data_IF_179281148545
#
_entry.id   IF_179281148545
#
_cell.length_a   1.000
_cell.length_b   1.000
_cell.length_c   1.000
_cell.angle_alpha   90.00
_cell.angle_beta   90.00
_cell.angle_gamma   90.00
#
_symmetry.space_group_name_H-M   'P 1'
#
loop_
_entity.id
_entity.type
_entity.pdbx_description
1 polymer ?
#
# COMPACT_ATOMS: atom_id res chain seq x y z
N UNK A 1 17.67 6.59 20.34
CA UNK A 1 17.46 7.49 18.40
C UNK A 1 17.04 6.81 17.51
N UNK A 2 17.04 7.41 16.47
CA UNK A 2 16.16 7.11 15.37
C UNK A 2 17.02 6.03 14.82
N UNK A 3 17.91 5.91 14.69
CA UNK A 3 18.98 4.13 14.58
C UNK A 3 18.43 3.25 15.14
N UNK A 4 18.49 3.44 16.95
CA UNK A 4 17.55 2.46 17.76
C UNK A 4 16.87 1.97 17.16
N UNK A 5 15.38 2.99 16.98
CA UNK A 5 14.50 2.56 16.94
C UNK A 5 13.92 1.99 15.62
N UNK A 6 14.83 2.27 14.40
CA UNK A 6 15.24 1.63 13.18
C UNK A 6 15.55 -0.05 13.70
N UNK A 7 16.20 -0.26 14.37
CA UNK A 7 16.83 -1.47 14.52
C UNK A 7 16.02 -2.77 15.83
N UNK A 8 15.17 -1.66 16.68
CA UNK A 8 14.04 -2.46 17.21
C UNK A 8 12.88 -2.62 16.55
N UNK A 9 12.44 -2.04 14.93
CA UNK A 9 11.33 -2.36 14.12
C UNK A 9 10.51 -1.36 14.61
N UNK A 10 10.42 -0.62 15.69
CA UNK A 10 9.40 0.43 15.83
C UNK A 10 9.48 1.52 14.84
N UNK A 11 10.15 1.56 13.88
CA UNK A 11 10.09 2.78 12.35
C UNK A 11 10.54 1.73 11.34
N UNK A 12 10.14 1.68 10.41
CA UNK A 12 10.93 0.99 9.02
C UNK A 12 12.05 1.88 8.62
N UNK A 13 11.92 3.36 8.66
CA UNK A 13 13.48 3.65 8.25
C UNK A 13 13.76 4.81 8.96
N UNK A 14 14.66 5.12 9.19
CA UNK A 14 15.52 6.38 10.15
C UNK A 14 16.43 7.19 8.73
N UNK A 15 16.43 8.33 9.15
CA UNK A 15 16.75 9.08 7.93
C UNK A 15 17.71 10.02 8.74
N UNK A 16 18.68 10.42 8.18
CA UNK A 16 20.09 11.56 8.86
C UNK A 16 19.63 12.60 8.61
N UNK A 17 19.07 13.74 9.56
CA UNK A 17 18.33 15.35 9.83
C UNK A 17 19.05 16.07 8.69
N UNK A 18 18.39 16.25 7.97
CA UNK A 18 18.97 18.01 7.21
C UNK A 18 18.78 19.14 7.83
N UNK A 19 19.08 20.13 7.00
CA UNK A 19 19.34 21.86 7.65
C UNK A 19 17.91 22.42 7.72
N UNK A 20 16.79 21.98 7.66
CA UNK A 20 15.76 22.39 7.90
C UNK A 20 15.03 21.50 9.03
N UNK A 21 15.54 20.69 9.33
CA UNK A 21 14.10 20.10 10.02
C UNK A 21 13.65 18.80 10.02
N UNK A 22 13.30 18.37 8.25
CA UNK A 22 12.15 17.93 7.80
C UNK A 22 12.55 16.62 7.17
N UNK A 23 13.80 16.10 7.01
CA UNK A 23 14.13 14.79 6.42
C UNK A 23 13.05 13.66 6.50
N UNK A 24 12.37 13.48 7.42
CA UNK A 24 11.75 12.23 7.89
C UNK A 24 10.53 12.67 7.25
N UNK A 25 9.69 13.83 7.13
CA UNK A 25 8.76 14.02 6.64
C UNK A 25 8.59 13.78 4.79
N UNK A 26 9.97 14.77 4.25
CA UNK A 26 10.61 14.32 2.93
C UNK A 26 10.47 13.18 2.23
N UNK A 27 10.78 12.03 2.94
CA UNK A 27 10.90 10.81 3.07
C UNK A 27 9.42 9.99 3.30
N UNK A 28 8.72 10.73 3.96
CA UNK A 28 7.56 10.20 3.92
C UNK A 28 6.51 10.74 2.86
N UNK A 29 6.93 12.08 2.54
CA UNK A 29 6.48 12.19 1.19
C UNK A 29 6.83 11.37 -0.29
N UNK A 30 8.11 11.17 -0.17
CA UNK A 30 8.87 9.89 -1.68
C UNK A 30 7.75 8.40 -1.12
N UNK A 31 7.68 7.89 -0.09
CA UNK A 31 7.38 6.90 0.09
C UNK A 31 5.11 6.99 0.14
N UNK A 32 4.85 8.10 0.21
CA UNK A 32 3.42 8.78 -0.21
C UNK A 32 3.45 8.51 -1.80
N UNK A 33 4.49 8.83 -2.32
CA UNK A 33 4.27 9.05 -3.99
C UNK A 33 4.49 7.82 -4.64
N UNK A 34 4.88 6.66 -3.85
CA UNK A 34 4.82 5.29 -4.38
C UNK A 34 3.57 4.75 -4.37
N UNK A 35 2.81 5.17 -3.73
CA UNK A 35 1.71 4.31 -3.59
C UNK A 35 0.41 4.81 -4.57
N UNK A 36 0.58 6.49 -4.82
CA UNK A 36 -0.02 7.05 -6.02
C UNK A 36 -0.41 6.38 -7.11
N UNK A 37 0.39 5.90 -7.76
CA UNK A 37 0.35 4.85 -9.06
C UNK A 37 -0.93 3.74 -8.74
N UNK A 38 -1.13 3.45 -7.58
CA UNK A 38 -1.75 1.62 -7.17
C UNK A 38 -3.59 1.93 -7.35
N UNK A 39 -3.83 1.26 -7.74
CA UNK A 39 -5.69 1.37 -8.14
C UNK A 39 -6.12 1.50 -6.48
N UNK A 40 -6.68 2.55 -6.24
CA UNK A 40 -7.12 3.12 -4.92
C UNK A 40 -8.19 2.16 -4.15
N UNK A 41 -9.28 1.47 -5.03
CA UNK A 41 -9.80 0.28 -4.41
C UNK A 41 -9.05 -0.85 -3.97
N UNK A 42 -8.45 -1.11 -4.75
CA UNK A 42 -7.18 -2.44 -4.39
C UNK A 42 -6.32 -2.04 -2.89
N UNK A 43 -5.77 -0.85 -2.79
CA UNK A 43 -4.97 -0.23 -1.59
C UNK A 43 -6.18 -0.36 -0.34
N UNK A 44 -6.92 -0.09 -0.55
CA UNK A 44 -7.95 0.38 0.47
C UNK A 44 -8.36 -1.24 1.25
N UNK A 45 -8.64 -1.95 0.33
CA UNK A 45 -8.43 -3.30 0.66
C UNK A 45 -8.04 -4.68 0.65
N UNK A 46 -6.72 -4.35 0.40
CA UNK A 46 -5.00 -4.45 0.93
C UNK A 46 -5.57 -3.87 2.42
N UNK A 47 -5.85 -2.82 2.97
CA UNK A 47 -5.32 -2.91 4.16
C UNK A 47 -5.94 -3.11 4.97
N UNK A 48 -7.68 -3.43 4.15
CA UNK A 48 -8.66 -3.78 5.22
C UNK A 48 -8.24 -5.44 5.56
N UNK A 49 -7.80 -6.15 4.62
CA UNK A 49 -7.59 -7.47 4.32
C UNK A 49 -6.35 -7.84 5.84
N UNK A 50 -5.38 -6.75 5.52
CA UNK A 50 -3.85 -7.06 6.09
C UNK A 50 -4.61 -6.80 7.67
N UNK A 51 -5.15 -5.03 8.06
CA UNK A 51 -5.74 -5.36 9.40
C UNK A 51 -6.57 -6.34 10.56
N UNK A 52 -7.43 -6.94 9.31
CA UNK A 52 -8.59 -7.75 10.05
C UNK A 52 -8.16 -9.41 9.87
N UNK A 53 -7.24 -9.50 8.96
CA UNK A 53 -6.69 -10.92 8.98
C UNK A 53 -5.66 -10.88 9.71
N UNK A 54 -4.82 -10.08 10.38
CA UNK A 54 -3.82 -10.56 11.17
C UNK A 54 -4.17 -10.37 12.93
N UNK A 55 -5.85 -10.17 13.21
CA UNK A 55 -6.40 -9.79 14.28
C UNK A 55 -7.17 -11.66 14.70
N UNK A 56 -6.97 -12.40 13.53
CA UNK A 56 -8.24 -14.09 14.05
C UNK A 56 -6.89 -14.93 13.31
N UNK A 57 -7.60 -16.31 13.35
CA UNK A 57 -6.91 -17.19 12.46
C UNK A 57 -6.52 -17.23 11.51
N UNK A 58 -5.97 -17.83 10.90
CA UNK A 58 -4.80 -17.68 9.79
C UNK A 58 -6.40 -18.19 8.58
N UNK A 59 -7.22 -19.63 9.15
CA UNK A 59 -8.33 -19.95 7.98
C UNK A 59 -9.49 -18.93 7.78
N UNK A 60 -9.63 -17.70 8.94
CA UNK A 60 -10.72 -16.72 9.01
C UNK A 60 -10.13 -15.57 8.20
N UNK A 61 -8.37 -15.64 8.12
CA UNK A 61 -8.08 -14.36 7.28
C UNK A 61 -8.02 -14.68 6.07
N UNK A 62 -7.49 -15.77 5.40
CA UNK A 62 -7.81 -16.06 4.14
C UNK A 62 -9.23 -16.08 3.80
N UNK A 63 -10.22 -16.19 4.69
CA UNK A 63 -11.89 -15.90 4.09
C UNK A 63 -11.88 -14.38 4.25
N UNK A 64 -10.81 -13.35 4.69
CA UNK A 64 -11.64 -11.78 4.71
C UNK A 64 -10.84 -11.48 3.70
N UNK A 65 -9.36 -12.10 3.17
CA UNK A 65 -8.82 -11.89 2.40
C UNK A 65 -9.65 -12.09 0.61
N UNK A 66 -9.91 -13.11 0.98
CA UNK A 66 -11.17 -13.88 -0.44
C UNK A 66 -12.10 -12.67 -0.79
N UNK A 67 -12.82 -11.92 0.27
CA UNK A 67 -14.12 -11.23 0.14
C UNK A 67 -13.56 -9.99 -0.08
N UNK A 68 -12.18 -9.29 0.01
CA UNK A 68 -11.57 -8.06 0.22
C UNK A 68 -11.02 -8.15 -1.14
N UNK A 69 -10.90 -9.69 -2.05
CA UNK A 69 -10.78 -9.54 -3.55
C UNK A 69 -11.29 -9.52 -4.43
N UNK A 70 -12.66 -10.31 -3.99
CA UNK A 70 -13.96 -10.32 -4.80
C UNK A 70 -14.19 -8.66 -4.89
N UNK A 71 -14.42 -8.09 -4.20
CA UNK A 71 -14.63 -6.54 -4.04
C UNK A 71 -13.64 -5.93 -5.46
N UNK A 72 -12.49 -6.19 -5.49
CA UNK A 72 -11.65 -5.27 -6.83
C UNK A 72 -11.89 -6.37 -8.31
N UNK A 73 -12.33 -7.40 -7.80
CA UNK A 73 -12.95 -8.10 -9.07
C UNK A 73 -13.87 -7.01 -10.34
N UNK A 74 -14.80 -6.72 -9.86
CA UNK A 74 -15.50 -6.19 -10.45
C UNK A 74 -15.07 -4.56 -11.04
N UNK A 75 -14.17 -4.08 -10.92
CA UNK A 75 -14.06 -3.04 -10.84
C UNK A 75 -13.13 -2.57 -12.28
N UNK A 76 -13.54 -1.09 -13.08
CA UNK A 76 -12.74 -0.69 -13.69
C UNK A 76 -11.69 -0.77 -13.97
N UNK A 77 -10.88 -0.55 -12.77
CA UNK A 77 -9.11 -0.17 -12.38
C UNK A 77 -8.74 -1.97 -12.73
N UNK A 78 -9.22 -2.83 -12.10
CA UNK A 78 -8.94 -4.48 -12.47
C UNK A 78 -8.49 -4.30 -14.20
N UNK A 79 -9.71 -3.80 -14.81
CA UNK A 79 -9.41 -4.18 -16.64
C UNK A 79 -8.75 -2.93 -16.77
N UNK A 80 -8.36 -1.85 -16.19
CA UNK A 80 -7.48 -0.69 -17.01
C UNK A 80 -6.22 -1.67 -16.67
N UNK A 81 -5.95 -2.17 -15.52
CA UNK A 81 -4.60 -2.47 -15.12
C UNK A 81 -4.32 -3.66 -16.00
N UNK A 82 -5.07 -4.79 -16.68
CA UNK A 82 -4.71 -5.61 -17.94
C UNK A 82 -4.83 -5.20 -18.95
N UNK A 83 -4.92 -4.13 -19.33
CA UNK A 83 -5.06 -3.42 -20.63
C UNK A 83 -3.86 -2.66 -20.72
N UNK A 84 -3.38 -1.80 -20.12
CA UNK A 84 -2.44 -1.53 -19.31
C UNK A 84 -1.31 -1.88 -19.70
N UNK A 85 -0.99 -3.18 -19.14
CA UNK A 85 -0.37 -4.31 -19.13
C UNK A 85 0.34 -4.75 -20.61
N UNK A 86 -1.02 -5.15 -21.09
CA UNK A 86 -0.78 -5.93 -22.49
C UNK A 86 -0.56 -4.83 -23.28
N UNK A 87 -0.47 -3.40 -22.95
CA UNK A 87 -0.37 -2.41 -24.18
C UNK A 87 1.13 -1.61 -23.42
N UNK A 88 1.92 -1.94 -22.67
CA UNK A 88 3.03 -1.63 -22.17
C UNK A 88 3.15 -0.39 -21.46
N UNK A 89 2.40 0.48 -21.08
CA UNK A 89 1.88 2.09 -20.51
C UNK A 89 1.68 1.34 -19.25
N UNK A 90 1.65 2.34 -18.81
CA UNK A 90 1.62 3.04 -17.15
C UNK A 90 0.03 2.96 -17.04
N UNK A 91 -0.76 2.02 -15.73
CA UNK A 91 -2.82 2.07 -15.74
C UNK A 91 -2.64 3.68 -15.28
N UNK A 92 -4.10 4.03 -15.39
CA UNK A 92 -4.41 5.03 -15.26
C UNK A 92 -5.45 5.03 -14.10
N UNK A 93 -5.62 4.79 -13.08
CA UNK A 93 -6.74 4.04 -12.01
C UNK A 93 -7.38 5.48 -11.48
N UNK A 94 -8.76 4.96 -11.39
CA UNK A 94 -9.78 6.47 -11.03
C UNK A 94 -10.37 6.31 -9.45
N UNK A 95 -10.18 4.59 -9.33
CA UNK A 95 -11.51 3.84 -8.39
C UNK A 95 -12.67 3.79 -8.30
N UNK A 96 -12.71 3.21 -9.24
CA UNK A 96 -14.17 2.62 -9.89
C UNK A 96 -13.86 1.18 -10.71
#
# INVERSE_FOLDING_TARGET
SGDEAKRLGLVNQAVEQNKSGDAAYLRALDLARETIPQGPIAIRMAKLAINQGTEVDLNTGLAVEEACYALVIPTKDRLEGLLAFKEKRPPHYKGE
#
